data_IF_083422146487
#
_entry.id   IF_083422146487
#
_cell.length_a   1.000
_cell.length_b   1.000
_cell.length_c   1.000
_cell.angle_alpha   90.00
_cell.angle_beta   90.00
_cell.angle_gamma   90.00
#
_symmetry.space_group_name_H-M   'P 1'
#
loop_
_entity.id
_entity.type
_entity.pdbx_description
1 polymer ?
#
# COMPACT_ATOMS: atom_id res chain seq x y z
N UNK A 1 -19.44 -1.16 21.47
CA UNK A 1 -18.53 -1.65 21.29
C UNK A 1 -17.68 -1.00 19.72
N UNK A 2 -18.42 -1.36 18.68
CA UNK A 2 -18.87 -1.01 17.29
C UNK A 2 -18.15 0.53 16.69
N UNK A 3 -19.63 1.20 17.55
CA UNK A 3 -19.12 2.67 17.54
C UNK A 3 -18.00 3.46 17.76
N UNK A 4 -17.39 3.17 18.61
CA UNK A 4 -15.84 3.24 19.10
C UNK A 4 -14.73 2.99 18.17
N UNK A 5 -14.84 1.80 17.72
CA UNK A 5 -13.89 1.66 16.63
C UNK A 5 -13.82 2.00 15.52
N UNK A 6 -15.15 2.21 14.99
CA UNK A 6 -15.32 3.16 13.71
C UNK A 6 -14.85 4.62 14.08
N UNK A 7 -15.31 4.95 15.28
CA UNK A 7 -14.96 6.61 16.06
C UNK A 7 -13.04 6.70 15.34
N UNK A 8 -12.46 5.66 15.74
CA UNK A 8 -11.21 5.54 16.47
C UNK A 8 -10.45 5.21 14.97
N UNK A 9 -11.15 4.64 14.00
CA UNK A 9 -10.97 4.36 12.71
C UNK A 9 -10.59 5.97 11.83
N UNK A 10 -11.62 6.72 11.76
CA UNK A 10 -12.05 7.70 11.53
C UNK A 10 -10.63 8.64 11.75
N UNK A 11 -10.63 8.97 13.37
CA UNK A 11 -9.67 9.68 13.85
C UNK A 11 -8.29 9.72 13.07
N UNK A 12 -7.48 8.26 13.09
CA UNK A 12 -6.46 7.49 12.80
C UNK A 12 -6.53 7.90 11.30
N UNK A 13 -6.97 7.15 10.78
CA UNK A 13 -7.15 8.44 9.01
C UNK A 13 -6.97 9.84 9.12
N UNK A 14 -7.74 10.34 9.79
CA UNK A 14 -7.38 11.91 9.34
C UNK A 14 -6.34 11.93 9.78
N UNK A 15 -5.38 11.73 10.86
CA UNK A 15 -4.01 11.71 11.09
C UNK A 15 -3.03 11.45 10.19
N UNK A 16 -3.34 9.98 9.50
CA UNK A 16 -2.98 9.72 7.88
C UNK A 16 -2.42 10.48 7.15
N UNK A 17 -4.08 11.03 7.20
CA UNK A 17 -4.30 12.01 6.01
C UNK A 17 -3.62 13.49 5.88
N UNK A 18 -3.69 14.08 7.46
CA UNK A 18 -2.55 15.20 7.41
C UNK A 18 -1.14 14.93 7.75
N UNK A 19 -1.07 13.77 8.23
CA UNK A 19 0.85 13.24 8.26
C UNK A 19 1.11 13.03 7.19
N UNK A 20 0.22 12.64 5.77
CA UNK A 20 0.80 12.46 4.05
C UNK A 20 1.06 13.83 3.75
N UNK A 21 0.01 14.73 4.14
CA UNK A 21 0.39 16.14 3.25
C UNK A 21 1.58 16.82 3.91
N UNK A 22 1.46 16.78 5.02
CA UNK A 22 2.90 17.20 5.28
C UNK A 22 4.11 17.29 4.92
N UNK A 23 4.27 15.04 5.07
CA UNK A 23 5.22 14.85 4.55
C UNK A 23 5.72 14.92 3.13
N UNK A 24 4.49 15.32 2.20
CA UNK A 24 4.48 15.39 0.71
C UNK A 24 5.25 16.97 0.87
N UNK A 25 4.67 17.84 1.68
CA UNK A 25 4.70 19.66 1.82
C UNK A 25 6.46 19.63 2.23
N UNK A 26 7.35 18.81 2.93
CA UNK A 26 8.67 18.28 3.56
C UNK A 26 9.02 17.82 2.31
N UNK A 27 8.86 17.15 1.55
CA UNK A 27 9.63 16.52 0.70
C UNK A 27 10.27 17.50 -0.84
N UNK A 28 8.60 18.70 -1.26
CA UNK A 28 8.38 19.23 -2.08
C UNK A 28 9.68 20.93 -1.51
N UNK A 29 9.44 21.01 -0.46
CA UNK A 29 10.93 21.80 0.23
C UNK A 29 12.15 21.39 -0.11
N UNK A 30 11.90 19.81 0.53
CA UNK A 30 13.82 19.47 0.01
C UNK A 30 14.12 19.38 -1.17
N UNK A 31 13.30 18.84 -2.12
CA UNK A 31 13.22 18.95 -3.80
C UNK A 31 14.15 20.30 -3.76
N UNK A 32 13.55 21.44 -3.49
CA UNK A 32 13.49 22.70 -4.12
C UNK A 32 14.94 23.66 -3.60
N UNK A 33 15.63 23.42 -2.19
CA UNK A 33 16.39 23.38 -1.93
C UNK A 33 17.87 22.83 -2.10
N UNK A 34 17.51 21.54 -2.51
CA UNK A 34 18.64 20.53 -3.09
C UNK A 34 18.88 20.52 -4.78
N UNK A 35 17.99 21.85 -5.54
CA UNK A 35 17.90 22.36 -6.90
C UNK A 35 17.88 20.90 -8.02
N UNK A 36 17.74 19.78 -7.23
CA UNK A 36 17.36 18.69 -8.52
C UNK A 36 16.75 17.48 -7.44
N UNK A 37 15.57 17.43 -8.94
CA UNK A 37 14.82 16.57 -8.47
C UNK A 37 14.60 15.06 -9.12
N UNK A 38 15.30 14.34 -8.52
CA UNK A 38 15.36 12.77 -8.67
C UNK A 38 14.22 12.19 -8.86
N UNK A 39 14.52 10.66 -9.84
CA UNK A 39 13.60 9.59 -9.94
C UNK A 39 12.60 9.12 -8.47
N UNK A 40 13.60 9.03 -7.68
CA UNK A 40 13.51 8.63 -6.45
C UNK A 40 12.34 9.59 -5.50
N UNK A 41 12.80 10.48 -5.80
CA UNK A 41 11.67 11.57 -5.15
C UNK A 41 10.10 11.45 -5.50
N UNK A 42 10.29 11.81 -6.93
CA UNK A 42 8.60 11.15 -7.46
C UNK A 42 8.43 10.28 -7.65
N UNK A 43 8.74 9.01 -7.08
CA UNK A 43 8.22 7.62 -6.91
C UNK A 43 7.77 7.76 -5.23
N UNK A 44 8.69 8.43 -4.23
CA UNK A 44 8.05 8.91 -2.67
C UNK A 44 6.55 9.35 -2.69
N UNK A 45 6.34 10.64 -4.04
CA UNK A 45 5.83 11.60 -4.22
C UNK A 45 4.42 10.04 -4.28
N UNK A 46 4.40 9.46 -5.51
CA UNK A 46 3.47 8.48 -6.32
C UNK A 46 3.02 7.52 -4.83
N UNK A 47 3.77 7.29 -3.69
CA UNK A 47 3.72 6.64 -2.93
C UNK A 47 2.45 7.21 -2.00
N UNK A 48 3.04 8.07 -1.44
CA UNK A 48 1.84 9.38 -0.92
C UNK A 48 0.60 9.34 -1.40
N UNK A 49 0.71 9.74 -3.14
CA UNK A 49 -0.41 9.07 -4.05
C UNK A 49 -1.55 8.18 -3.55
N UNK A 50 -0.87 7.49 -3.71
CA UNK A 50 -1.52 5.80 -3.49
C UNK A 50 -1.87 5.88 -2.04
N UNK A 51 -1.32 6.46 -0.98
CA UNK A 51 -1.69 5.94 0.47
C UNK A 51 -3.14 7.38 0.68
N UNK A 52 -2.94 8.80 -0.04
CA UNK A 52 -4.22 9.17 0.33
C UNK A 52 -5.42 8.75 -0.50
N UNK A 53 -5.11 7.95 -2.06
CA UNK A 53 -6.39 7.19 -2.12
C UNK A 53 -6.92 6.13 -1.53
N UNK A 54 -6.47 5.43 -1.03
CA UNK A 54 -6.63 4.64 0.08
C UNK A 54 -7.40 5.21 1.63
N UNK A 55 -6.97 6.06 2.08
CA UNK A 55 -7.98 6.95 2.71
C UNK A 55 -8.95 7.61 1.93
N UNK A 56 -9.23 8.01 1.28
CA UNK A 56 -10.87 8.12 0.26
C UNK A 56 -11.19 7.09 -0.31
N UNK A 57 -10.85 6.06 -0.24
CA UNK A 57 -12.08 4.73 -0.55
C UNK A 57 -12.00 4.34 0.64
N UNK A 58 -11.40 4.36 1.81
CA UNK A 58 -12.02 3.86 2.70
C UNK A 58 -12.81 4.94 3.44
N UNK A 59 -12.97 6.02 2.90
CA UNK A 59 -14.22 6.85 4.01
C UNK A 59 -15.33 6.23 2.80
N UNK A 60 -15.24 5.95 1.64
CA UNK A 60 -16.65 6.05 1.22
C UNK A 60 -17.17 4.48 1.40
N UNK A 61 -16.33 3.47 1.87
CA UNK A 61 -17.22 2.37 1.72
C UNK A 61 -16.63 1.36 3.18
N UNK A 62 -16.20 2.33 3.96
CA UNK A 62 -16.23 1.99 5.51
C UNK A 62 -15.04 0.51 5.90
N UNK A 63 -14.66 -0.36 4.67
CA UNK A 63 -14.02 -1.57 4.91
C UNK A 63 -12.77 -1.67 4.64
N UNK A 64 -11.99 -2.26 5.34
CA UNK A 64 -10.47 -2.09 4.89
C UNK A 64 -10.60 -3.27 3.73
N UNK A 65 -10.67 -2.97 3.04
CA UNK A 65 -10.53 -4.67 2.03
C UNK A 65 -9.21 -4.66 2.08
N UNK A 66 -8.88 -6.28 2.57
CA UNK A 66 -7.58 -7.01 2.57
C UNK A 66 -6.90 -6.83 1.34
N UNK A 67 -7.15 -6.71 0.56
CA UNK A 67 -6.82 -6.66 -1.13
C UNK A 67 -6.05 -5.92 -1.47
N UNK A 68 -6.61 -4.34 -0.95
CA UNK A 68 -5.87 -2.85 -1.66
C UNK A 68 -4.52 -2.83 -0.62
N UNK A 69 -4.82 -2.29 0.14
CA UNK A 69 -3.05 -2.68 1.34
C UNK A 69 -1.62 -3.69 0.09
N UNK A 70 -2.37 -5.00 0.15
CA UNK A 70 -1.34 -5.99 -0.48
C UNK A 70 -0.92 -5.62 -2.23
N UNK A 71 -2.01 -4.93 -2.79
CA UNK A 71 -1.82 -4.45 -4.20
C UNK A 71 -0.94 -3.27 -4.32
N UNK A 72 -0.75 -2.52 -3.07
CA UNK A 72 -0.09 -1.31 -2.88
C UNK A 72 1.51 -1.69 -2.55
N UNK A 73 1.44 -2.88 -1.90
CA UNK A 73 2.50 -3.12 -1.30
C UNK A 73 3.32 -4.20 -2.83
N UNK A 74 2.47 -4.56 -3.79
CA UNK A 74 3.42 -4.88 -5.08
C UNK A 74 3.44 -3.70 -5.89
N UNK A 75 2.76 -2.88 -6.35
CA UNK A 75 2.88 -1.68 -6.87
C UNK A 75 3.98 -0.89 -6.20
N UNK A 76 3.70 -0.47 -5.42
CA UNK A 76 5.13 -0.13 -4.70
C UNK A 76 6.50 -0.51 -4.50
N UNK A 77 6.68 -2.15 -4.65
CA UNK A 77 7.97 -2.75 -5.01
C UNK A 77 8.14 -2.38 -6.54
N UNK A 78 7.23 -2.61 -7.34
CA UNK A 78 7.55 -2.73 -8.89
C UNK A 78 8.09 -1.30 -8.92
N UNK A 79 7.41 -0.13 -8.72
CA UNK A 79 7.57 1.15 -8.54
C UNK A 79 9.37 1.45 -8.42
N UNK A 80 9.58 0.81 -7.47
CA UNK A 80 10.83 0.87 -6.75
C UNK A 80 12.38 0.32 -7.58
N UNK A 81 11.57 -0.95 -7.96
CA UNK A 81 12.89 -1.39 -9.16
C UNK A 81 13.11 -1.42 -10.18
N UNK A 82 12.01 -0.39 -11.11
CA UNK A 82 12.21 -0.03 -12.31
C UNK A 82 12.79 1.19 -12.20
N UNK A 83 13.19 1.86 -11.11
CA UNK A 83 13.64 3.32 -11.00
C UNK A 83 15.07 3.19 -10.37
N UNK A 84 15.17 1.90 -9.68
CA UNK A 84 16.73 1.91 -8.75
C UNK A 84 17.15 0.59 -9.06
N UNK A 85 16.60 -0.08 -10.09
CA UNK A 85 17.21 -1.26 -10.85
C UNK A 85 18.36 -1.15 -11.69
N UNK A 86 18.50 0.18 -12.11
CA UNK A 86 20.00 0.70 -13.18
C UNK A 86 21.20 0.77 -12.10
N UNK A 87 20.88 0.91 -10.83
CA UNK A 87 21.95 1.57 -9.87
C UNK A 87 21.95 0.39 -9.20
N UNK A 88 21.06 -0.93 -8.72
CA UNK A 88 21.46 -1.49 -8.17
C UNK A 88 22.15 -3.12 -8.67
N UNK A 89 22.69 -3.42 -7.52
CA UNK A 89 23.55 -4.80 -7.93
C UNK A 89 22.63 -5.88 -8.26
N UNK A 90 22.64 -6.47 -9.55
CA UNK A 90 21.84 -7.81 -10.38
C UNK A 90 21.57 -8.76 -9.60
N UNK A 91 21.95 -8.88 -8.16
CA UNK A 91 21.65 -10.02 -6.97
C UNK A 91 20.44 -8.85 -6.21
N UNK A 92 20.50 -8.23 -6.18
CA UNK A 92 19.29 -7.54 -5.19
C UNK A 92 18.37 -7.32 -5.91
N UNK A 93 18.37 -6.94 -7.32
CA UNK A 93 17.29 -7.35 -8.12
C UNK A 93 16.51 -8.40 -8.25
N UNK A 94 17.23 -9.52 -8.11
CA UNK A 94 16.52 -10.92 -8.46
C UNK A 94 15.56 -11.16 -6.32
N UNK A 95 16.63 -10.45 -5.78
CA UNK A 95 15.92 -10.45 -4.27
C UNK A 95 14.09 -9.57 -3.90
N UNK A 96 14.52 -8.90 -4.96
CA UNK A 96 13.51 -7.95 -4.97
C UNK A 96 11.82 -8.43 -5.82
N UNK A 97 12.62 -8.84 -7.12
CA UNK A 97 11.65 -10.03 -7.72
C UNK A 97 10.90 -10.78 -7.55
N UNK A 98 11.59 -11.50 -6.46
CA UNK A 98 11.44 -12.74 -5.69
C UNK A 98 10.19 -12.56 -4.58
N UNK A 99 10.82 -11.51 -4.10
CA UNK A 99 9.72 -10.77 -2.88
C UNK A 99 8.56 -10.27 -3.67
N UNK A 100 8.36 -9.93 -4.48
CA UNK A 100 6.78 -9.61 -5.26
C UNK A 100 6.63 -11.09 -5.85
N UNK A 101 7.20 -11.82 -5.92
CA UNK A 101 6.08 -13.30 -6.59
C UNK A 101 5.93 -13.95 -5.10
N UNK A 102 6.63 -13.81 -4.17
CA UNK A 102 6.32 -14.40 -2.97
C UNK A 102 4.91 -13.60 -2.41
N UNK A 103 5.16 -12.55 -2.57
CA UNK A 103 3.58 -11.54 -2.06
C UNK A 103 2.56 -12.02 -3.03
N UNK A 104 2.55 -12.22 -3.91
CA UNK A 104 1.63 -12.46 -4.95
C UNK A 104 1.27 -13.97 -4.72
N UNK A 105 2.05 -14.67 -4.49
CA UNK A 105 1.32 -15.88 -4.28
C UNK A 105 0.89 -16.11 -2.46
N UNK A 106 1.40 -15.20 -1.94
CA UNK A 106 0.63 -15.02 -0.46
C UNK A 106 -1.11 -14.65 -0.75
N UNK A 107 -1.24 -13.53 -1.60
CA UNK A 107 -2.58 -13.12 -1.77
C UNK A 107 -3.46 -14.49 -2.57
N UNK A 108 -2.58 -14.89 -3.92
CA UNK A 108 -3.52 -15.88 -4.63
C UNK A 108 -3.61 -16.89 -3.22
N UNK A 109 -3.41 -17.37 -2.42
CA UNK A 109 -3.10 -18.27 -1.12
C UNK A 109 -4.07 -17.74 -0.43
N UNK A 110 -4.46 -16.61 0.11
CA UNK A 110 -5.73 -15.82 0.96
C UNK A 110 -6.97 -16.18 0.43
N UNK A 111 -6.31 -15.42 -1.39
CA UNK A 111 -7.96 -15.66 -1.65
C UNK A 111 -8.55 -16.55 -2.09
N UNK A 112 -8.05 -17.96 -2.24
CA UNK A 112 -8.37 -18.82 -2.52
C UNK A 112 -9.20 -19.43 -1.31
N UNK A 113 -8.74 -19.04 -0.12
CA UNK A 113 -8.71 -19.66 1.25
C UNK A 113 -10.22 -18.94 1.47
N UNK A 114 -10.41 -17.82 1.01
CA UNK A 114 -11.99 -16.74 1.27
C UNK A 114 -12.53 -17.18 0.41
N UNK A 115 -12.38 -17.42 -1.22
CA UNK A 115 -13.12 -17.52 -2.00
C UNK A 115 -13.97 -18.88 -2.27
N UNK A 116 -16.03 -18.82 -1.72
CA UNK A 116 -16.52 -20.11 -1.77
C UNK A 116 -16.14 -21.15 -2.46
N UNK A 117 -15.37 -20.60 -3.97
CA UNK A 117 -15.06 -22.05 -4.83
C UNK A 117 -14.43 -23.62 -4.17
N UNK A 118 -14.30 -22.93 -3.14
CA UNK A 118 -13.51 -24.46 -2.01
C UNK A 118 -14.17 -24.49 -1.06
N UNK A 119 -15.53 -24.88 -1.01
CA UNK A 119 -16.12 -25.63 -0.27
C UNK A 119 -16.22 -25.68 1.03
N UNK A 120 -15.76 -25.15 2.25
CA UNK A 120 -16.26 -24.78 3.34
C UNK A 120 -17.94 -24.50 3.37
N UNK A 121 -18.68 -25.07 3.34
CA UNK A 121 -19.63 -24.75 3.61
C UNK A 121 -19.85 -24.60 4.89
N UNK A 122 -20.23 -22.94 5.78
CA UNK A 122 -20.32 -22.78 6.74
C UNK A 122 -21.55 -23.48 7.47
N UNK A 123 -21.89 -24.67 8.24
CA UNK A 123 -22.99 -25.24 8.98
C UNK A 123 -23.46 -23.98 9.27
N UNK A 124 -24.73 -23.73 8.89
CA UNK A 124 -25.79 -23.07 9.29
C UNK A 124 -25.81 -23.98 10.92
N UNK A 125 -25.75 -23.53 12.53
CA UNK A 125 -26.68 -24.30 13.39
C UNK A 125 -27.34 -23.49 13.48
N UNK A 126 -28.55 -23.69 13.91
CA UNK A 126 -29.52 -23.13 14.93
C UNK A 126 -29.01 -21.85 16.18
#
# INVERSE_FOLDING_TARGET
MEKIAKNLQLVLMSIILISTVIAVGIEIKNMFLNQSVTLADLLLMFLYLEVLAMVRVFWNQQSISITLPLLIAITALARFIILQGKEMDPTALVYEAVAIVLIAAAIVILRLRHSDKLGLKRKKSK
#
